data_IF_475623635531
#
_entry.id   IF_475623635531
#
_cell.length_a   1.000
_cell.length_b   1.000
_cell.length_c   1.000
_cell.angle_alpha   90.00
_cell.angle_beta   90.00
_cell.angle_gamma   90.00
#
_symmetry.space_group_name_H-M   'P 1'
#
loop_
_entity.id
_entity.type
_entity.pdbx_description
1 polymer ?
#
# COMPACT_ATOMS: atom_id res chain seq x y z
N UNK A 1 28.95 -10.10 -15.37
CA UNK A 1 28.82 -8.83 -15.38
C UNK A 1 29.63 -7.70 -14.49
N UNK A 2 30.75 -7.28 -14.76
CA UNK A 2 31.81 -6.18 -14.30
C UNK A 2 30.97 -5.41 -14.02
N UNK A 3 30.76 -4.96 -12.22
CA UNK A 3 29.61 -4.28 -11.51
C UNK A 3 31.09 -2.76 -10.98
N UNK A 4 30.53 -1.59 -11.58
CA UNK A 4 31.15 -0.23 -11.14
C UNK A 4 30.56 0.11 -9.94
N UNK A 5 32.09 0.29 -8.98
CA UNK A 5 31.23 0.94 -7.60
C UNK A 5 31.01 2.62 -8.10
N UNK A 6 29.91 2.54 -7.15
CA UNK A 6 29.55 3.89 -7.71
C UNK A 6 29.49 4.28 -5.95
N UNK A 7 29.87 5.64 -5.62
CA UNK A 7 29.82 5.97 -4.33
C UNK A 7 28.47 7.02 -4.21
N UNK A 8 27.54 6.09 -3.47
CA UNK A 8 26.23 6.47 -2.59
C UNK A 8 25.91 7.78 -2.33
N UNK A 9 25.15 8.34 -3.08
CA UNK A 9 24.67 9.58 -2.78
C UNK A 9 23.54 9.56 -1.74
N UNK A 10 23.80 10.16 -0.66
CA UNK A 10 22.87 10.51 0.32
C UNK A 10 22.04 11.62 0.08
N UNK A 11 20.89 11.02 -0.32
CA UNK A 11 20.06 12.03 -0.63
C UNK A 11 19.22 12.66 1.07
N UNK A 12 19.66 13.09 0.99
CA UNK A 12 19.38 14.46 2.42
C UNK A 12 18.12 14.45 2.17
N UNK A 13 16.97 14.00 3.25
CA UNK A 13 15.99 14.65 3.63
C UNK A 13 15.22 15.28 2.63
N UNK A 14 14.15 15.30 2.02
CA UNK A 14 13.43 15.83 1.68
C UNK A 14 12.14 16.35 2.45
N UNK A 15 12.97 17.01 3.81
CA UNK A 15 12.49 17.96 4.62
C UNK A 15 12.22 19.10 3.31
N UNK A 16 10.51 18.72 2.94
CA UNK A 16 10.17 20.11 1.95
C UNK A 16 9.60 21.05 2.95
N UNK A 17 10.68 21.84 3.81
CA UNK A 17 10.36 23.53 3.55
C UNK A 17 9.83 23.76 2.46
N UNK A 18 9.61 23.50 1.49
CA UNK A 18 9.52 24.20 0.07
C UNK A 18 8.21 24.20 -0.25
N UNK A 19 7.82 25.91 -0.14
CA UNK A 19 6.41 26.66 -0.87
C UNK A 19 6.41 26.31 -2.26
N UNK A 20 5.12 26.00 -2.58
CA UNK A 20 5.25 25.27 -4.42
C UNK A 20 6.46 26.45 -4.55
N UNK A 21 7.33 25.80 -5.52
CA UNK A 21 8.08 26.93 -6.35
C UNK A 21 7.25 27.42 -7.23
N UNK A 22 7.15 27.90 -7.96
CA UNK A 22 6.25 28.58 -8.99
C UNK A 22 6.54 28.24 -10.29
N UNK A 23 7.41 26.74 -10.82
CA UNK A 23 6.97 25.71 -11.52
C UNK A 23 6.18 24.68 -10.91
N UNK A 24 5.32 24.36 -9.82
CA UNK A 24 4.62 23.18 -9.68
C UNK A 24 3.67 23.29 -10.29
N UNK A 25 3.04 22.61 -10.94
CA UNK A 25 1.67 22.28 -11.68
C UNK A 25 0.48 21.99 -10.28
N UNK A 26 -0.24 22.91 -10.07
CA UNK A 26 -0.85 22.85 -8.99
C UNK A 26 -2.11 22.39 -10.09
N UNK A 27 -2.43 20.82 -9.71
CA UNK A 27 -3.72 19.78 -10.30
C UNK A 27 -5.12 20.34 -9.52
N UNK A 28 -5.95 21.22 -10.47
CA UNK A 28 -7.43 21.84 -9.70
C UNK A 28 -8.68 20.15 -9.80
N UNK A 29 -9.20 20.22 -9.18
CA UNK A 29 -10.09 19.68 -9.56
C UNK A 29 -11.28 19.77 -10.97
N UNK A 30 -10.60 20.89 -11.50
CA UNK A 30 -11.24 21.13 -12.86
C UNK A 30 -10.58 19.98 -13.82
N UNK A 31 -9.68 19.94 -13.45
CA UNK A 31 -8.47 18.99 -14.84
C UNK A 31 -8.98 17.64 -14.83
N UNK A 32 -10.39 17.25 -13.93
CA UNK A 32 -10.27 15.55 -13.94
C UNK A 32 -11.59 15.40 -14.45
N UNK A 33 -11.71 14.44 -15.56
CA UNK A 33 -12.81 13.60 -16.03
C UNK A 33 -13.36 13.40 -14.78
N UNK A 34 -14.73 13.21 -15.14
CA UNK A 34 -15.46 12.51 -14.08
C UNK A 34 -15.67 10.85 -14.76
N UNK A 35 -15.94 9.77 -14.29
CA UNK A 35 -15.99 8.58 -14.29
C UNK A 35 -17.01 7.96 -13.64
N UNK A 36 -17.94 7.12 -14.43
CA UNK A 36 -19.33 6.46 -13.52
C UNK A 36 -18.45 4.87 -13.69
N UNK A 37 -18.70 4.20 -12.77
CA UNK A 37 -18.85 2.25 -12.96
C UNK A 37 -19.88 1.90 -13.98
N UNK A 38 -19.41 0.99 -14.62
CA UNK A 38 -20.52 0.19 -15.35
C UNK A 38 -19.83 -1.54 -14.96
N UNK A 39 -20.23 -2.31 -14.08
CA UNK A 39 -19.83 -3.57 -14.08
C UNK A 39 -20.23 -3.82 -15.17
N UNK A 40 -18.83 -4.73 -15.47
CA UNK A 40 -18.97 -5.92 -17.09
C UNK A 40 -18.46 -7.35 -17.03
N UNK A 41 -17.77 -7.46 -15.72
CA UNK A 41 -17.66 -9.09 -15.88
C UNK A 41 -17.22 -9.67 -14.22
N UNK A 42 -17.37 -10.71 -13.66
CA UNK A 42 -16.95 -11.61 -12.73
C UNK A 42 -16.13 -12.43 -12.76
N UNK A 43 -15.01 -12.66 -11.87
CA UNK A 43 -14.18 -13.25 -12.05
C UNK A 43 -14.25 -14.46 -10.42
N UNK A 44 -14.34 -15.56 -10.24
CA UNK A 44 -15.13 -16.54 -9.13
C UNK A 44 -16.30 -16.75 -8.73
N UNK A 45 -16.88 -17.49 -8.04
CA UNK A 45 -17.51 -17.83 -7.55
C UNK A 45 -18.38 -17.37 -6.19
N UNK A 46 -19.49 -16.67 -6.08
CA UNK A 46 -20.11 -16.45 -5.16
C UNK A 46 -20.61 -17.70 -4.50
N UNK A 47 -20.71 -18.14 -3.43
CA UNK A 47 -21.56 -19.31 -2.60
C UNK A 47 -22.77 -20.09 -3.08
N UNK A 48 -23.70 -19.31 -3.69
CA UNK A 48 -24.99 -19.18 -4.05
C UNK A 48 -24.66 -19.81 -5.82
N UNK A 49 -23.94 -19.86 -6.74
CA UNK A 49 -24.45 -19.83 -8.05
C UNK A 49 -23.33 -20.22 -8.79
N UNK A 50 -21.94 -20.65 -8.32
CA UNK A 50 -20.98 -21.07 -9.33
C UNK A 50 -21.24 -21.90 -10.23
N UNK A 51 -20.03 -21.69 -12.02
CA UNK A 51 -20.61 -22.83 -12.80
C UNK A 51 -19.09 -23.77 -12.36
N UNK A 52 -19.22 -24.82 -12.76
CA UNK A 52 -18.02 -26.17 -12.37
C UNK A 52 -17.02 -25.71 -12.82
N UNK A 53 -15.79 -25.78 -12.19
CA UNK A 53 -14.31 -24.69 -12.42
C UNK A 53 -14.20 -23.18 -12.65
N UNK A 54 -14.83 -22.57 -12.42
CA UNK A 54 -14.32 -21.27 -11.65
C UNK A 54 -13.83 -21.00 -10.37
N UNK A 55 -12.87 -20.69 -10.04
CA UNK A 55 -12.26 -20.42 -9.02
C UNK A 55 -12.71 -19.71 -7.42
N UNK A 56 -12.47 -20.18 -6.74
CA UNK A 56 -13.08 -20.03 -5.21
C UNK A 56 -11.72 -19.15 -4.74
N UNK A 57 -12.45 -18.41 -3.76
CA UNK A 57 -11.40 -17.54 -3.53
C UNK A 57 -11.56 -17.37 -1.65
N UNK A 58 -10.63 -17.98 -1.14
CA UNK A 58 -11.23 -17.44 0.79
C UNK A 58 -10.99 -16.20 1.57
N UNK A 59 -9.74 -15.85 0.96
CA UNK A 59 -9.92 -13.91 1.13
C UNK A 59 -8.88 -13.94 -0.68
N UNK A 60 -9.15 -12.54 -0.35
CA UNK A 60 -8.46 -11.66 -1.55
C UNK A 60 -7.48 -11.14 -0.74
N UNK A 61 -6.14 -10.96 -1.47
CA UNK A 61 -4.90 -9.83 -0.75
C UNK A 61 -4.85 -9.07 -1.95
N UNK A 62 -3.66 -9.58 -1.87
CA UNK A 62 -2.55 -8.55 -3.70
C UNK A 62 -3.17 -8.82 -4.51
N UNK A 63 -3.80 -8.00 -5.65
CA UNK A 63 -4.04 -8.59 -7.20
C UNK A 63 -3.09 -8.12 -8.12
N UNK A 64 -2.29 -8.66 -8.75
CA UNK A 64 -1.42 -8.06 -10.16
C UNK A 64 -2.47 -8.24 -11.49
N UNK A 65 -2.58 -7.33 -12.16
CA UNK A 65 -3.86 -7.84 -13.10
C UNK A 65 -2.16 -7.28 -14.35
N UNK A 66 -1.82 -8.40 -15.07
CA UNK A 66 -1.11 -8.33 -16.24
C UNK A 66 -1.81 -8.99 -17.36
N UNK A 67 -1.56 -8.15 -18.83
CA UNK A 67 -1.84 -9.21 -19.82
C UNK A 67 -2.96 -9.78 -19.53
N UNK A 68 -3.34 -10.75 -20.53
CA UNK A 68 -4.69 -11.56 -19.94
C UNK A 68 -4.90 -12.33 -18.59
N UNK A 69 -4.37 -12.03 -17.53
CA UNK A 69 -4.06 -12.83 -16.42
C UNK A 69 -4.49 -11.95 -14.90
N UNK A 70 -5.19 -12.18 -14.16
CA UNK A 70 -4.94 -11.89 -12.60
C UNK A 70 -4.31 -12.77 -11.96
N UNK A 71 -3.24 -12.54 -10.88
CA UNK A 71 -2.37 -13.07 -9.98
C UNK A 71 -3.11 -12.63 -8.59
N UNK A 72 -3.91 -13.44 -8.17
CA UNK A 72 -4.58 -13.32 -6.81
C UNK A 72 -4.48 -13.88 -5.63
N UNK A 73 -3.59 -12.97 -5.07
CA UNK A 73 -3.19 -13.43 -3.24
C UNK A 73 -4.35 -14.17 -2.58
N UNK A 74 -3.56 -15.40 -1.98
CA UNK A 74 -4.89 -15.64 -1.05
C UNK A 74 -4.24 -15.81 0.41
N UNK A 75 -4.06 -14.86 0.73
CA UNK A 75 -3.08 -15.12 2.07
C UNK A 75 -3.11 -16.19 2.77
N UNK A 76 -4.05 -16.88 3.22
CA UNK A 76 -4.77 -18.13 4.38
C UNK A 76 -4.06 -19.45 3.86
N UNK A 77 -3.93 -19.33 2.60
CA UNK A 77 -3.13 -20.66 1.93
C UNK A 77 -1.75 -20.45 1.21
N UNK A 78 -1.36 -18.95 1.75
CA UNK A 78 0.04 -18.57 1.40
C UNK A 78 0.39 -18.26 -0.70
N UNK A 79 -0.70 -18.73 -1.04
CA UNK A 79 -0.18 -18.92 -2.42
C UNK A 79 -1.18 -17.76 -3.19
N UNK A 80 -0.42 -17.71 -4.44
CA UNK A 80 -1.40 -16.99 -5.28
C UNK A 80 -1.81 -17.89 -6.62
N UNK A 81 -3.58 -17.48 -6.43
CA UNK A 81 -4.11 -18.17 -7.98
C UNK A 81 -4.21 -17.53 -8.61
N UNK A 82 -3.51 -18.38 -10.13
CA UNK A 82 -3.44 -17.34 -11.66
C UNK A 82 -5.00 -17.70 -12.14
N UNK A 83 -5.32 -16.82 -12.69
CA UNK A 83 -6.94 -16.79 -13.47
C UNK A 83 -6.79 -15.77 -14.90
N UNK A 84 -7.53 -15.99 -15.66
CA UNK A 84 -7.58 -14.95 -16.79
C UNK A 84 -8.50 -13.92 -16.00
N UNK A 85 -8.45 -13.16 -16.79
CA UNK A 85 -9.09 -11.94 -16.60
C UNK A 85 -11.15 -12.50 -16.98
N UNK A 86 -11.26 -13.33 -18.20
CA UNK A 86 -12.49 -13.91 -18.75
C UNK A 86 -12.96 -14.80 -17.15
N UNK A 87 -11.92 -15.05 -16.17
CA UNK A 87 -12.27 -16.00 -15.19
C UNK A 87 -11.97 -17.56 -15.36
N UNK A 88 -11.23 -18.18 -16.00
CA UNK A 88 -10.52 -19.17 -15.97
C UNK A 88 -9.63 -19.88 -15.12
N UNK A 89 -9.47 -20.95 -14.37
CA UNK A 89 -8.45 -21.19 -13.81
C UNK A 89 -7.17 -21.45 -14.31
N UNK A 90 -6.03 -20.64 -14.44
CA UNK A 90 -4.74 -21.11 -15.30
C UNK A 90 -3.85 -21.91 -14.55
N UNK A 91 -4.32 -21.77 -12.72
CA UNK A 91 -3.44 -22.29 -11.90
C UNK A 91 -2.76 -21.39 -11.33
N UNK A 92 -1.64 -21.88 -10.04
CA UNK A 92 -1.09 -21.33 -9.45
C UNK A 92 0.18 -20.99 -9.25
N UNK A 93 0.99 -20.17 -8.03
CA UNK A 93 1.97 -19.74 -8.12
C UNK A 93 2.25 -20.30 -6.31
N UNK A 94 3.89 -20.59 -6.18
CA UNK A 94 4.13 -20.71 -4.71
C UNK A 94 2.66 -21.39 -3.37
N UNK A 95 3.01 -21.39 -2.41
CA UNK A 95 2.63 -22.18 -1.44
C UNK A 95 3.25 -22.11 -0.20
N UNK A 96 2.14 -22.63 1.07
CA UNK A 96 3.01 -22.40 2.40
C UNK A 96 4.12 -23.46 2.94
N UNK A 97 5.25 -22.30 3.42
CA UNK A 97 6.50 -23.36 3.70
C UNK A 97 7.72 -21.91 3.30
N UNK A 98 8.99 -22.70 3.47
CA UNK A 98 10.35 -22.04 3.35
C UNK A 98 11.19 -22.46 1.95
N UNK A 99 10.47 -23.59 1.89
CA UNK A 99 11.13 -23.96 0.40
C UNK A 99 11.14 -23.16 -0.78
N UNK A 100 11.91 -23.43 -1.84
CA UNK A 100 12.05 -22.65 -3.26
C UNK A 100 10.59 -22.66 -3.55
N UNK A 101 10.47 -21.28 -3.83
CA UNK A 101 8.71 -20.72 -4.16
C UNK A 101 7.79 -20.77 -3.05
N UNK A 102 7.86 -21.11 -2.17
CA UNK A 102 7.05 -21.58 -0.61
C UNK A 102 7.17 -20.38 0.06
N UNK A 103 5.68 -19.67 0.34
CA UNK A 103 5.92 -18.64 1.19
C UNK A 103 5.13 -18.54 2.89
N UNK A 104 5.88 -17.54 3.87
CA UNK A 104 5.19 -17.74 5.01
C UNK A 104 4.37 -16.60 5.51
N UNK A 105 4.23 -15.22 4.07
CA UNK A 105 3.57 -14.39 4.20
C UNK A 105 3.43 -14.15 2.77
N UNK A 106 2.27 -13.49 2.10
CA UNK A 106 2.34 -13.06 0.70
C UNK A 106 2.55 -11.74 1.29
N UNK A 107 3.58 -11.07 0.16
CA UNK A 107 3.66 -9.78 0.56
C UNK A 107 3.46 -8.75 -0.87
N UNK A 108 4.02 -7.84 -1.04
CA UNK A 108 3.97 -7.37 -2.55
C UNK A 108 3.92 -8.37 -3.77
N UNK A 109 3.72 -7.88 -4.77
CA UNK A 109 3.92 -8.38 -6.22
C UNK A 109 4.07 -7.91 -6.92
N UNK A 110 4.65 -7.74 -8.21
CA UNK A 110 5.13 -7.41 -9.23
C UNK A 110 5.60 -8.29 -10.55
N UNK A 111 5.88 -7.21 -11.69
CA UNK A 111 6.80 -7.99 -12.64
C UNK A 111 8.30 -7.54 -13.07
N UNK A 112 8.66 -8.32 -13.30
CA UNK A 112 10.24 -7.52 -14.54
C UNK A 112 10.48 -8.40 -15.46
N UNK A 113 9.96 -7.72 -16.73
CA UNK A 113 10.31 -8.33 -17.71
C UNK A 113 9.34 -9.51 -18.04
N UNK A 114 9.43 -10.71 -18.53
CA UNK A 114 8.76 -11.89 -17.81
C UNK A 114 8.35 -12.50 -16.92
N UNK A 115 9.23 -12.02 -16.02
CA UNK A 115 9.09 -12.49 -14.51
C UNK A 115 7.87 -12.01 -13.51
N UNK A 116 7.50 -12.62 -12.69
CA UNK A 116 6.29 -12.40 -11.79
C UNK A 116 7.76 -12.20 -10.44
N UNK A 117 7.58 -11.39 -9.42
CA UNK A 117 8.47 -11.73 -8.65
C UNK A 117 7.29 -11.08 -7.47
N UNK A 118 7.69 -12.21 -6.13
CA UNK A 118 7.11 -11.95 -5.00
C UNK A 118 7.53 -11.95 -3.64
N UNK A 119 7.56 -10.40 -3.10
CA UNK A 119 8.31 -10.42 -1.83
C UNK A 119 7.44 -11.44 -0.38
N UNK A 120 8.11 -11.89 -0.07
CA UNK A 120 7.81 -12.54 1.79
C UNK A 120 8.98 -11.64 2.76
N UNK A 121 8.03 -10.89 3.16
CA UNK A 121 8.74 -9.99 4.66
C UNK A 121 9.15 -10.79 6.06
N UNK A 122 8.25 -12.30 5.74
CA UNK A 122 8.48 -13.32 6.86
C UNK A 122 10.30 -14.26 6.75
N UNK A 123 10.30 -14.75 5.36
CA UNK A 123 11.01 -14.64 5.32
C UNK A 123 12.38 -14.17 4.72
N UNK A 124 12.23 -12.40 4.47
CA UNK A 124 13.02 -11.43 3.99
C UNK A 124 13.65 -12.19 2.61
N UNK A 125 13.07 -12.60 1.71
CA UNK A 125 12.83 -13.10 0.58
C UNK A 125 12.07 -12.56 -0.84
N UNK A 126 12.52 -12.14 -1.52
CA UNK A 126 11.96 -12.19 -3.14
C UNK A 126 11.94 -13.32 -3.99
N UNK A 127 11.24 -13.86 -4.52
CA UNK A 127 11.36 -14.88 -4.92
C UNK A 127 10.34 -14.75 -6.30
N UNK A 128 11.13 -15.26 -7.57
CA UNK A 128 10.89 -14.99 -8.93
C UNK A 128 10.36 -16.29 -9.70
N UNK A 129 9.06 -15.69 -10.35
CA UNK A 129 8.35 -17.10 -11.19
C UNK A 129 8.44 -16.43 -12.50
N UNK A 130 8.14 -17.62 -13.33
CA UNK A 130 7.78 -17.38 -15.05
C UNK A 130 6.24 -16.95 -15.04
N UNK A 131 6.16 -16.72 -16.07
CA UNK A 131 4.32 -16.47 -16.52
C UNK A 131 3.58 -17.41 -16.10
N UNK A 132 3.90 -18.79 -15.78
CA UNK A 132 3.18 -19.94 -15.67
C UNK A 132 3.13 -20.11 -14.52
N UNK A 133 3.68 -19.33 -13.00
CA UNK A 133 3.64 -19.72 -12.10
C UNK A 133 4.76 -21.03 -11.53
N UNK A 134 5.97 -21.28 -12.43
CA UNK A 134 6.63 -21.96 -12.12
C UNK A 134 7.83 -20.97 -11.67
N UNK A 135 8.41 -21.34 -10.14
CA UNK A 135 10.07 -21.16 -9.89
C UNK A 135 10.80 -21.06 -10.15
N UNK A 136 11.50 -20.06 -10.97
CA UNK A 136 12.87 -19.99 -11.45
C UNK A 136 14.05 -19.61 -10.17
N UNK A 137 13.70 -18.35 -9.65
CA UNK A 137 14.86 -18.17 -8.89
C UNK A 137 14.09 -17.43 -7.23
N UNK A 138 15.08 -17.22 -6.54
CA UNK A 138 15.35 -16.36 -5.32
C UNK A 138 15.90 -15.53 -4.68
N UNK A 139 16.06 -14.26 -4.21
CA UNK A 139 16.56 -13.60 -3.41
C UNK A 139 16.85 -12.88 -1.88
N UNK A 140 17.55 -13.39 -0.60
CA UNK A 140 17.37 -13.34 0.09
C UNK A 140 17.84 -11.68 0.74
N UNK A 141 17.21 -11.47 1.20
CA UNK A 141 17.79 -9.80 1.90
C UNK A 141 17.75 -10.12 2.88
N UNK A 142 19.63 -9.83 3.85
CA UNK A 142 19.63 -9.53 5.24
C UNK A 142 18.68 -9.11 5.85
N UNK A 143 17.99 -9.74 6.70
CA UNK A 143 17.29 -9.54 8.38
C UNK A 143 18.13 -8.11 9.18
N UNK A 144 18.92 -8.28 8.88
CA UNK A 144 20.19 -7.09 10.16
C UNK A 144 21.25 -6.40 8.77
N UNK A 145 21.68 -5.75 9.17
CA UNK A 145 22.49 -4.88 8.37
C UNK A 145 23.65 -4.33 9.43
N UNK A 146 25.18 -5.71 9.41
CA UNK A 146 26.32 -4.85 10.45
C UNK A 146 25.93 -3.40 10.81
N UNK A 147 26.14 -3.87 12.18
CA UNK A 147 26.51 -2.12 12.42
C UNK A 147 25.43 -1.06 12.38
N UNK A 148 24.09 -1.68 12.24
CA UNK A 148 22.99 -0.85 11.72
C UNK A 148 22.04 -1.26 12.76
N UNK A 149 20.98 -0.49 13.17
CA UNK A 149 19.75 -0.94 14.03
C UNK A 149 18.74 -0.49 12.96
N UNK A 150 17.90 -1.40 13.40
CA UNK A 150 16.38 -2.22 13.04
C UNK A 150 16.38 -3.09 11.52
N UNK A 151 15.06 -3.84 11.27
CA UNK A 151 15.44 -4.78 10.24
C UNK A 151 15.00 -4.24 9.16
N UNK A 152 15.83 -4.97 7.90
CA UNK A 152 15.06 -5.07 6.85
C UNK A 152 14.28 -5.80 6.43
N UNK A 153 13.23 -5.07 5.76
CA UNK A 153 12.37 -5.89 4.48
C UNK A 153 11.94 -5.60 3.39
N UNK A 154 11.95 -6.66 2.28
CA UNK A 154 12.15 -6.31 1.07
C UNK A 154 10.37 -5.85 1.17
N UNK A 155 9.81 -5.30 -0.19
CA UNK A 155 9.03 -4.54 -0.49
C UNK A 155 8.78 -4.67 -2.30
N UNK A 156 9.85 -4.31 -3.21
CA UNK A 156 10.04 -4.83 -4.49
C UNK A 156 10.93 -4.68 -5.24
N UNK A 157 11.14 -5.15 -6.34
CA UNK A 157 12.07 -5.36 -7.33
C UNK A 157 12.39 -4.21 -7.88
N UNK A 158 13.21 -3.50 -8.19
CA UNK A 158 13.75 -2.93 -9.50
C UNK A 158 13.58 -3.32 -11.00
N UNK A 159 13.84 -2.69 -11.92
CA UNK A 159 14.13 -3.57 -13.29
C UNK A 159 15.57 -3.74 -13.53
N UNK A 160 16.73 -3.25 -12.81
CA UNK A 160 17.95 -3.62 -12.54
C UNK A 160 18.36 -4.87 -11.71
N UNK A 161 17.44 -5.47 -11.00
CA UNK A 161 17.49 -6.39 -10.12
C UNK A 161 17.65 -6.00 -8.58
N UNK A 162 17.87 -5.03 -8.32
CA UNK A 162 18.27 -4.24 -7.10
C UNK A 162 16.65 -4.27 -6.23
N UNK A 163 16.96 -4.60 -5.12
CA UNK A 163 15.79 -4.79 -3.86
C UNK A 163 15.71 -3.27 -3.50
N UNK A 164 14.43 -2.63 -3.25
CA UNK A 164 13.93 -2.50 -2.27
C UNK A 164 13.41 -2.45 -1.27
N UNK A 165 13.93 -1.84 0.15
CA UNK A 165 13.67 -2.48 1.35
C UNK A 165 13.16 -1.25 2.08
N UNK A 166 12.35 -1.94 3.04
CA UNK A 166 11.86 -0.61 4.03
C UNK A 166 12.83 -0.91 5.35
N UNK A 167 13.42 -0.32 6.45
CA UNK A 167 14.19 0.04 7.51
C UNK A 167 13.20 0.73 8.33
N UNK A 168 12.94 0.47 9.72
CA UNK A 168 12.40 1.45 10.59
C UNK A 168 13.78 1.75 11.78
N UNK A 169 14.82 2.52 11.80
CA UNK A 169 15.75 3.10 12.62
C UNK A 169 14.96 3.72 14.02
N UNK A 170 15.68 3.46 15.01
CA UNK A 170 15.26 4.30 16.32
C UNK A 170 14.53 2.93 17.33
N UNK A 171 14.32 3.69 18.80
CA UNK A 171 13.59 2.49 19.01
C UNK A 171 12.28 2.27 18.81
N UNK A 172 12.14 1.45 18.54
CA UNK A 172 11.24 0.34 17.95
C UNK A 172 10.70 -0.14 19.64
N UNK A 173 9.32 0.20 19.61
CA UNK A 173 8.76 -0.76 20.64
C UNK A 173 7.83 0.09 22.51
N UNK A 174 8.35 1.19 21.98
CA UNK A 174 7.63 2.07 23.18
C UNK A 174 6.86 3.15 22.38
N UNK A 175 5.49 3.61 23.05
CA UNK A 175 4.52 4.90 22.77
C UNK A 175 5.57 5.88 22.76
N UNK A 176 5.24 6.92 21.85
CA UNK A 176 5.80 8.52 21.72
C UNK A 176 6.64 8.02 20.66
N UNK A 177 7.85 6.85 20.32
CA UNK A 177 9.25 6.74 20.17
C UNK A 177 9.52 7.39 18.77
N UNK A 178 10.70 8.62 18.67
CA UNK A 178 11.10 9.14 17.13
C UNK A 178 11.62 8.15 16.54
N UNK A 179 11.14 6.99 15.62
CA UNK A 179 11.91 6.52 14.81
C UNK A 179 11.91 7.05 13.46
N UNK A 180 12.95 6.54 12.22
CA UNK A 180 12.95 7.08 11.49
C UNK A 180 12.58 5.89 10.16
N UNK A 181 11.59 6.37 9.35
CA UNK A 181 11.69 4.88 8.04
C UNK A 181 12.35 5.85 6.93
N UNK A 182 13.31 4.17 6.54
CA UNK A 182 13.74 4.69 5.26
C UNK A 182 13.79 3.56 4.63
N UNK A 183 13.74 4.27 3.29
CA UNK A 183 13.41 3.21 1.79
C UNK A 183 14.95 3.13 1.41
N UNK A 184 15.25 2.04 1.11
CA UNK A 184 17.01 1.83 0.97
C UNK A 184 17.00 0.88 -0.38
N UNK A 185 17.84 0.98 -1.04
CA UNK A 185 18.11 0.37 -2.54
C UNK A 185 19.41 -0.51 -2.21
N UNK A 186 18.68 -1.81 -2.17
CA UNK A 186 19.94 -3.05 -1.86
C UNK A 186 20.41 -3.58 -2.87
N UNK A 187 21.41 -3.85 -3.02
CA UNK A 187 21.80 -5.31 -4.03
C UNK A 187 23.13 -6.20 -3.21
N UNK A 188 23.31 -7.24 -4.07
CA UNK A 188 23.99 -8.42 -3.60
C UNK A 188 23.29 -9.26 -2.73
N UNK A 189 22.54 -9.07 -2.02
CA UNK A 189 21.92 -10.03 -0.96
C UNK A 189 22.03 -8.97 0.52
N UNK A 190 22.44 -7.57 0.18
CA UNK A 190 22.22 -6.87 1.38
C UNK A 190 23.55 -5.52 1.69
N UNK A 191 23.83 -5.45 0.34
CA UNK A 191 24.47 -4.46 0.15
C UNK A 191 23.88 -2.95 -0.16
N UNK A 192 23.78 -2.09 0.99
CA UNK A 192 22.94 -0.94 0.38
C UNK A 192 24.17 0.22 -0.56
N UNK A 193 23.16 0.70 -1.38
CA UNK A 193 23.74 1.25 -2.41
C UNK A 193 23.33 2.98 -2.30
N UNK A 194 21.70 2.77 -1.91
CA UNK A 194 21.29 4.29 -1.35
C UNK A 194 20.25 4.24 -0.64
N UNK A 195 20.00 5.23 -0.24
CA UNK A 195 18.72 5.64 0.61
C UNK A 195 17.76 6.48 -0.19
N UNK A 196 16.66 6.13 -0.91
CA UNK A 196 15.74 6.74 -1.76
C UNK A 196 15.38 7.90 -1.14
N UNK A 197 14.65 7.52 0.41
CA UNK A 197 13.54 7.82 0.83
C UNK A 197 13.68 7.95 2.79
N UNK A 198 14.00 9.20 3.26
CA UNK A 198 14.02 8.83 4.98
C UNK A 198 12.58 9.92 5.18
N UNK A 199 11.75 9.17 6.12
CA UNK A 199 10.73 10.63 7.04
C UNK A 199 10.95 9.61 8.39
N UNK A 200 10.25 10.93 9.15
CA UNK A 200 9.69 10.48 10.53
C UNK A 200 8.85 9.30 10.55
N UNK A 201 9.48 8.00 10.93
CA UNK A 201 8.53 7.10 10.98
C UNK A 201 7.14 7.45 12.46
N UNK A 202 5.90 6.77 11.55
CA UNK A 202 4.62 7.25 12.23
C UNK A 202 4.83 7.05 13.44
N UNK A 203 4.41 7.37 14.25
CA UNK A 203 3.94 7.12 15.43
C UNK A 203 2.15 6.31 15.33
N UNK A 204 2.33 5.13 14.79
CA UNK A 204 0.70 4.68 14.45
C UNK A 204 0.06 3.84 15.56
N UNK A 205 0.70 3.59 16.53
CA UNK A 205 0.26 3.05 17.77
C UNK A 205 -0.29 3.86 18.74
N UNK A 206 -1.00 3.55 19.60
CA UNK A 206 -0.46 3.95 21.11
C UNK A 206 -1.06 2.92 21.81
N UNK A 207 -0.24 2.78 23.20
CA UNK A 207 -0.45 1.87 24.23
C UNK A 207 -1.73 2.64 25.29
N UNK A 208 -2.72 2.34 25.63
CA UNK A 208 -4.24 2.56 26.43
C UNK A 208 -4.12 1.16 27.75
N UNK A 209 -3.81 1.74 28.59
CA UNK A 209 -3.94 1.13 30.02
C UNK A 209 -4.93 1.29 30.77
N UNK A 210 -5.71 0.05 31.21
CA UNK A 210 -7.14 0.04 31.80
C UNK A 210 -7.27 0.51 33.40
N UNK A 211 -6.05 0.28 34.05
CA UNK A 211 -5.61 0.41 34.87
C UNK A 211 -5.45 -0.92 36.11
N UNK A 212 -5.87 -2.00 35.65
CA UNK A 212 -5.98 -3.30 36.24
C UNK A 212 -5.20 -4.50 36.11
N UNK A 213 -5.03 -4.48 34.47
CA UNK A 213 -4.13 -5.55 34.17
C UNK A 213 -3.71 -5.44 32.58
N UNK A 214 -4.46 -4.64 31.91
CA UNK A 214 -4.32 -4.58 30.60
C UNK A 214 -3.76 -3.68 29.75
N UNK A 215 -2.48 -4.05 29.00
CA UNK A 215 -1.97 -2.75 27.85
C UNK A 215 -2.27 -3.26 26.40
N UNK A 216 -3.28 -2.49 25.98
CA UNK A 216 -3.46 -2.54 24.83
C UNK A 216 -2.50 -2.03 23.58
N UNK A 217 -1.88 -2.49 22.94
CA UNK A 217 -1.20 -1.42 21.73
C UNK A 217 -2.48 -1.51 20.41
N UNK A 218 -2.60 -0.27 20.77
CA UNK A 218 -3.97 0.18 19.04
C UNK A 218 -3.34 0.91 18.65
N UNK A 219 -3.59 0.79 17.06
CA UNK A 219 -3.15 1.89 15.80
C UNK A 219 -3.94 3.32 16.23
N UNK A 220 -3.37 4.25 16.03
CA UNK A 220 -4.49 5.17 15.75
C UNK A 220 -5.18 5.45 14.68
N UNK A 221 -6.44 6.08 14.90
CA UNK A 221 -7.36 6.40 13.69
C UNK A 221 -7.16 6.93 13.31
N UNK A 222 -6.20 8.22 13.18
CA UNK A 222 -5.53 9.16 12.08
C UNK A 222 -3.48 9.01 12.05
N UNK A 223 -3.04 9.02 11.15
CA UNK A 223 -1.75 9.08 10.88
C UNK A 223 -1.54 9.58 9.58
N UNK A 224 -0.43 10.31 9.33
CA UNK A 224 -0.46 11.69 8.92
C UNK A 224 1.06 11.43 7.65
N UNK A 225 1.94 10.03 8.23
CA UNK A 225 3.42 10.13 8.07
C UNK A 225 2.64 9.73 6.34
N UNK A 226 4.18 9.81 5.56
CA UNK A 226 4.25 9.45 3.99
C UNK A 226 3.61 8.47 3.97
N UNK A 227 2.79 8.74 2.32
CA UNK A 227 2.62 7.15 1.78
C UNK A 227 4.13 6.70 0.52
N UNK A 228 4.40 5.51 0.48
CA UNK A 228 5.13 5.28 -0.45
C UNK A 228 4.60 3.45 -1.12
N UNK A 229 5.04 3.62 -2.07
CA UNK A 229 5.36 2.06 -3.12
C UNK A 229 6.14 2.24 -4.25
N UNK A 230 6.71 0.96 -4.25
CA UNK A 230 7.67 0.51 -5.11
C UNK A 230 6.78 0.21 -6.90
N UNK A 231 6.99 0.61 -7.97
CA UNK A 231 5.96 0.55 -8.76
C UNK A 231 6.43 -1.21 -9.10
N UNK A 232 5.12 -1.49 -9.20
CA UNK A 232 5.41 -2.98 -9.79
C UNK A 232 6.18 -3.67 -10.74
N UNK A 233 6.46 -2.57 -11.55
CA UNK A 233 7.06 -3.21 -12.87
C UNK A 233 8.75 -2.66 -12.48
N UNK A 234 9.24 -2.36 -11.12
CA UNK A 234 10.46 -1.97 -10.75
C UNK A 234 11.12 -0.71 -11.65
N UNK A 235 10.04 0.06 -12.18
CA UNK A 235 10.67 1.16 -12.57
C UNK A 235 11.02 2.87 -11.90
N UNK A 236 10.65 2.07 -10.34
CA UNK A 236 11.18 3.73 -9.30
C UNK A 236 9.75 3.63 -7.84
N UNK A 237 9.84 4.67 -7.35
CA UNK A 237 9.11 4.62 -6.20
C UNK A 237 8.12 6.03 -6.19
N UNK A 238 7.35 5.42 -5.51
CA UNK A 238 5.88 6.63 -5.37
C UNK A 238 6.17 7.09 -4.05
N UNK A 239 6.02 8.37 -3.87
CA UNK A 239 5.84 9.30 -2.44
C UNK A 239 4.95 9.78 -2.40
N UNK A 240 3.91 9.93 -1.48
CA UNK A 240 2.83 10.56 -0.94
C UNK A 240 2.94 11.47 0.03
N UNK A 241 3.05 12.76 0.15
CA UNK A 241 3.12 13.27 1.50
C UNK A 241 1.79 14.59 1.58
N UNK A 242 1.24 13.53 2.48
CA UNK A 242 -0.23 13.92 3.17
C UNK A 242 -0.39 14.50 4.41
N UNK A 243 0.44 15.60 4.63
CA UNK A 243 -0.13 16.44 6.03
C UNK A 243 -1.67 16.17 5.92
N UNK A 244 -1.91 16.45 7.63
CA UNK A 244 -3.49 16.87 8.02
C UNK A 244 -2.94 17.59 8.51
N UNK A 245 -2.11 18.97 8.31
CA UNK A 245 -2.18 19.77 9.23
C UNK A 245 -1.95 21.20 7.69
N UNK A 246 -3.25 22.31 7.90
CA UNK A 246 -2.98 23.52 6.74
C UNK A 246 -1.13 23.91 6.67
N UNK A 247 -0.69 24.51 5.69
CA UNK A 247 0.08 24.85 5.74
C UNK A 247 0.15 26.64 5.05
N UNK A 248 -0.46 28.12 5.71
CA UNK A 248 -0.18 28.83 5.19
C UNK A 248 -1.75 29.32 3.99
N UNK A 249 -2.94 28.48 5.08
CA UNK A 249 -4.64 28.73 4.30
C UNK A 249 -4.75 28.45 3.38
N UNK A 250 -3.92 26.83 2.75
CA UNK A 250 -3.82 26.17 2.04
C UNK A 250 -3.71 24.49 1.88
N UNK A 251 -4.22 23.62 1.12
CA UNK A 251 -4.66 22.44 1.74
C UNK A 251 -3.88 21.71 0.03
N UNK A 252 -2.32 20.90 0.53
CA UNK A 252 -2.17 20.31 -0.39
C UNK A 252 -1.40 19.17 -0.34
N UNK A 253 -1.34 17.74 -0.72
CA UNK A 253 -0.63 16.66 -0.77
C UNK A 253 0.13 16.38 -2.04
N UNK A 254 1.63 15.88 -1.49
CA UNK A 254 2.51 16.05 -2.80
C UNK A 254 2.72 15.32 -3.14
N UNK A 255 2.76 14.26 -4.55
CA UNK A 255 2.69 13.07 -5.21
C UNK A 255 4.27 13.44 -6.03
N UNK A 256 5.30 12.33 -5.61
CA UNK A 256 6.19 12.39 -6.44
C UNK A 256 6.78 11.02 -6.33
N UNK A 257 7.32 11.17 -8.20
CA UNK A 257 7.78 9.89 -8.17
C UNK A 257 9.03 9.99 -8.66
N UNK A 258 10.05 8.93 -8.17
CA UNK A 258 11.65 8.80 -8.47
C UNK A 258 11.82 7.80 -8.97
N UNK A 259 12.54 7.37 -9.98
CA UNK A 259 13.30 6.47 -10.83
C UNK A 259 14.23 5.86 -9.97
N UNK A 260 14.52 4.69 -10.13
CA UNK A 260 15.42 3.61 -9.77
C UNK A 260 16.83 4.30 -9.33
N UNK A 261 17.29 5.34 -9.87
CA UNK A 261 18.62 6.09 -10.07
C UNK A 261 18.13 7.45 -8.76
N UNK A 262 16.94 7.80 -8.04
CA UNK A 262 16.58 8.57 -7.43
C UNK A 262 16.39 10.09 -7.89
N UNK A 263 16.20 9.88 -9.12
CA UNK A 263 15.78 10.91 -10.54
C UNK A 263 14.43 11.41 -10.11
N UNK A 264 14.30 12.19 -10.08
CA UNK A 264 12.56 13.08 -10.29
C UNK A 264 11.80 12.52 -11.19
N UNK A 265 10.82 11.83 -11.64
CA UNK A 265 10.22 11.71 -12.65
C UNK A 265 9.34 12.59 -12.96
N UNK A 266 8.36 12.92 -11.78
CA UNK A 266 7.26 13.69 -11.72
C UNK A 266 7.48 14.41 -10.34
N UNK A 267 7.10 15.33 -9.70
CA UNK A 267 6.36 16.16 -8.51
C UNK A 267 5.28 16.84 -8.61
N UNK A 268 4.09 16.59 -8.64
CA UNK A 268 2.89 16.91 -8.23
C UNK A 268 2.24 17.30 -6.89
N UNK A 269 1.32 18.16 -6.91
CA UNK A 269 0.75 19.32 -5.90
C UNK A 269 -0.96 18.82 -6.15
N UNK A 270 -1.66 18.20 -5.19
CA UNK A 270 -3.12 17.78 -5.72
C UNK A 270 -3.39 18.47 -4.54
N UNK A 271 -4.62 19.89 -4.91
CA UNK A 271 -5.35 20.29 -3.93
C UNK A 271 -6.41 19.60 -3.18
N UNK A 272 -6.89 19.75 -1.94
CA UNK A 272 -7.59 18.80 -1.19
C UNK A 272 -8.38 19.93 -0.80
N UNK A 273 -9.83 19.16 -0.32
CA UNK A 273 -10.68 19.63 0.28
C UNK A 273 -10.61 19.50 2.04
N UNK A 274 -10.29 20.05 3.49
CA UNK A 274 -9.78 19.33 4.17
C UNK A 274 -10.74 18.60 4.95
N UNK A 275 -10.88 17.85 5.50
CA UNK A 275 -12.08 16.83 6.20
C UNK A 275 -11.64 16.84 7.97
N UNK A 276 -12.29 17.65 8.17
CA UNK A 276 -12.03 17.24 9.94
C UNK A 276 -12.31 16.52 10.42
N UNK A 277 -11.18 15.60 12.05
CA UNK A 277 -11.78 14.20 12.82
C UNK A 277 -12.83 14.79 13.84
N UNK A 278 -13.77 14.32 13.28
CA UNK A 278 -14.96 14.66 14.69
C UNK A 278 -14.58 13.78 16.22
N UNK A 279 -14.74 14.56 17.05
CA UNK A 279 -15.08 13.92 18.37
C UNK A 279 -15.81 12.12 18.18
N UNK A 280 -17.15 12.72 17.32
CA UNK A 280 -17.92 11.15 17.05
C UNK A 280 -17.40 10.02 16.17
N UNK A 281 -16.63 10.59 15.55
CA UNK A 281 -15.14 9.42 14.39
C UNK A 281 -14.89 8.94 15.59
N UNK A 282 -13.96 9.74 16.50
CA UNK A 282 -12.90 8.93 17.22
C UNK A 282 -13.70 8.07 18.53
N UNK A 283 -14.69 8.34 19.15
CA UNK A 283 -15.73 7.74 19.38
C UNK A 283 -15.99 6.30 19.20
N UNK A 284 -16.33 6.32 17.82
CA UNK A 284 -16.58 5.21 17.09
C UNK A 284 -15.76 4.78 16.53
N UNK A 285 -14.63 4.64 16.61
CA UNK A 285 -13.35 4.20 16.23
C UNK A 285 -12.90 3.71 17.67
N UNK A 286 -12.66 4.25 18.66
CA UNK A 286 -12.66 2.98 20.16
C UNK A 286 -13.47 2.45 20.37
N UNK A 287 -14.78 2.20 20.38
CA UNK A 287 -16.02 1.43 20.66
C UNK A 287 -15.41 -0.09 19.49
N UNK A 288 -15.37 0.36 18.11
CA UNK A 288 -14.70 -0.83 16.94
C UNK A 288 -13.40 -1.40 17.96
N UNK A 289 -12.28 -0.61 18.06
CA UNK A 289 -11.19 -1.43 18.52
C UNK A 289 -11.46 -1.92 19.90
N UNK A 290 -12.29 -1.62 21.11
CA UNK A 290 -12.91 -2.16 22.10
C UNK A 290 -13.46 -3.71 21.99
N UNK A 291 -14.24 -3.66 20.88
CA UNK A 291 -15.12 -5.05 20.52
C UNK A 291 -14.03 -5.95 20.00
N UNK A 292 -12.87 -5.73 19.66
CA UNK A 292 -11.76 -6.35 19.27
C UNK A 292 -10.87 -6.91 20.28
N UNK A 293 -10.91 -6.29 21.04
CA UNK A 293 -10.01 -6.47 22.49
C UNK A 293 -10.76 -6.40 23.54
N UNK A 294 -11.58 -7.38 23.41
CA UNK A 294 -12.75 -7.18 24.50
C UNK A 294 -12.55 -8.57 25.72
N UNK A 295 -11.39 -9.21 25.01
CA UNK A 295 -10.84 -10.75 25.96
C UNK A 295 -9.35 -10.04 26.61
N UNK A 296 -9.32 -8.44 26.04
CA UNK A 296 -8.25 -8.41 26.89
C UNK A 296 -8.71 -6.62 28.21
N UNK A 297 -9.47 -6.50 27.76
CA UNK A 297 -10.01 -4.89 28.64
C UNK A 297 -10.43 -5.43 29.18
N UNK A 298 -10.57 -5.18 30.41
CA UNK A 298 -11.14 -5.18 32.06
C UNK A 298 -12.14 -4.44 32.26
N UNK A 299 -11.87 -3.19 32.06
CA UNK A 299 -13.03 -2.01 32.41
C UNK A 299 -12.88 -1.01 30.65
N UNK A 300 -14.32 -1.64 30.18
CA UNK A 300 -14.35 -0.82 29.02
C UNK A 300 -14.85 0.30 28.89
N UNK A 301 -15.35 1.46 29.67
CA UNK A 301 -15.87 2.45 30.47
C UNK A 301 -14.53 3.77 30.51
N UNK A 302 -13.45 2.75 31.13
CA UNK A 302 -12.18 3.25 31.45
C UNK A 302 -10.95 3.57 29.83
N UNK A 303 -11.06 2.18 29.61
CA UNK A 303 -10.44 2.26 27.90
C UNK A 303 -11.04 2.92 27.05
N UNK A 304 -12.09 3.43 27.47
CA UNK A 304 -12.53 4.53 25.98
C UNK A 304 -12.14 5.65 26.57
N UNK A 305 -12.08 6.72 27.97
CA UNK A 305 -11.81 7.56 28.53
C UNK A 305 -10.19 7.52 27.57
N UNK A 306 -9.37 6.27 28.49
CA UNK A 306 -8.04 6.07 27.93
C UNK A 306 -8.25 6.38 26.07
N UNK A 307 -8.69 5.78 25.69
CA UNK A 307 -8.09 5.86 24.21
C UNK A 307 -8.48 7.08 23.81
N UNK A 308 -9.73 7.80 24.01
CA UNK A 308 -10.06 9.26 23.40
C UNK A 308 -8.87 10.37 23.90
N UNK A 309 -8.15 9.98 25.05
CA UNK A 309 -7.57 11.29 25.71
C UNK A 309 -5.95 10.77 25.01
N UNK A 310 -5.57 9.44 24.87
CA UNK A 310 -4.38 8.86 23.96
C UNK A 310 -4.32 9.33 22.72
N UNK A 311 -5.24 9.07 21.99
CA UNK A 311 -5.85 9.49 20.36
C UNK A 311 -5.55 10.74 19.71
N UNK A 312 -4.15 11.62 20.21
CA UNK A 312 -3.70 13.03 19.72
C UNK A 312 -3.91 12.61 18.05
N UNK A 313 -5.19 12.63 17.92
CA UNK A 313 -5.46 12.92 16.43
C UNK A 313 -4.78 14.58 15.65
N UNK A 314 -4.96 14.32 14.86
CA UNK A 314 -5.07 15.69 14.32
C UNK A 314 -6.56 16.29 13.14
N UNK A 315 -6.37 17.87 13.29
CA UNK A 315 -7.80 18.31 13.68
C UNK A 315 -8.37 17.83 12.07
N UNK A 316 -7.18 17.57 11.41
CA UNK A 316 -8.16 17.17 9.88
C UNK A 316 -7.60 15.66 9.54
N UNK A 317 -8.33 15.08 8.70
CA UNK A 317 -7.85 13.95 8.51
C UNK A 317 -6.45 14.12 7.26
N UNK A 318 -5.80 12.98 7.12
CA UNK A 318 -4.58 13.29 5.71
C UNK A 318 -5.49 13.10 4.39
N UNK A 319 -5.80 13.42 3.19
CA UNK A 319 -6.17 14.07 2.22
C UNK A 319 -6.33 12.47 1.25
N UNK A 320 -4.96 11.63 1.39
CA UNK A 320 -4.53 10.64 0.98
C UNK A 320 -4.79 9.65 1.57
N UNK A 321 -5.65 8.66 1.40
CA UNK A 321 -5.86 7.16 2.24
C UNK A 321 -4.99 6.42 1.93
N UNK A 322 -4.99 6.25 0.63
CA UNK A 322 -4.11 5.18 -0.24
C UNK A 322 -3.94 5.13 -1.41
N UNK A 323 -2.41 4.23 -1.63
CA UNK A 323 -2.19 4.62 -3.07
C UNK A 323 -2.35 2.87 -3.87
N UNK A 324 -2.62 3.08 -5.02
CA UNK A 324 -2.59 2.21 -5.81
C UNK A 324 -1.54 2.17 -7.35
N UNK A 325 -0.96 0.98 -7.75
CA UNK A 325 0.06 1.10 -8.93
C UNK A 325 -0.33 0.39 -9.83
N UNK A 326 0.10 0.34 -10.95
CA UNK A 326 -0.35 -0.62 -12.15
C UNK A 326 0.56 -1.18 -12.51
N UNK A 327 0.90 -2.33 -13.59
CA UNK A 327 2.18 -2.49 -14.23
C UNK A 327 2.30 -1.86 -15.47
N UNK A 328 1.81 -0.76 -15.93
CA UNK A 328 1.37 0.69 -16.82
C UNK A 328 2.16 1.70 -16.16
N UNK A 329 2.20 2.16 -14.91
CA UNK A 329 2.57 3.04 -14.10
C UNK A 329 1.60 4.20 -14.07
N UNK A 330 0.12 3.99 -14.32
CA UNK A 330 -0.19 4.54 -13.92
C UNK A 330 -0.90 4.35 -12.09
N UNK A 331 -0.57 6.18 -11.86
CA UNK A 331 -0.89 6.04 -10.17
C UNK A 331 -2.41 6.50 -9.32
N UNK A 332 -2.91 5.78 -8.48
CA UNK A 332 -4.69 5.89 -8.28
C UNK A 332 -3.89 6.31 -6.38
N UNK A 333 -4.68 7.51 -6.31
CA UNK A 333 -4.95 7.89 -5.25
C UNK A 333 -6.09 7.90 -4.44
N UNK A 334 -6.94 7.56 -2.98
CA UNK A 334 -7.81 7.69 -3.21
C UNK A 334 -7.78 8.43 -1.81
N UNK A 335 -8.49 9.06 -2.63
CA UNK A 335 -8.75 11.01 -1.65
C UNK A 335 -10.08 10.90 -1.02
N UNK A 336 -9.98 11.58 0.40
CA UNK A 336 -11.22 11.34 1.58
C UNK A 336 -12.01 12.70 0.50
N UNK A 337 -13.18 12.62 1.21
CA UNK A 337 -14.07 13.59 0.22
C UNK A 337 -14.90 13.94 1.51
N UNK A 338 -15.01 12.95 2.36
CA UNK A 338 -15.74 12.97 4.10
C UNK A 338 -15.34 11.72 5.26
N UNK A 339 -16.05 11.99 6.04
CA UNK A 339 -15.71 11.22 7.27
C UNK A 339 -15.58 9.85 6.65
N UNK A 340 -16.27 9.36 6.03
CA UNK A 340 -16.45 7.67 5.08
C UNK A 340 -16.11 7.92 4.30
N UNK A 341 -16.28 8.99 3.22
CA UNK A 341 -16.45 8.57 2.19
C UNK A 341 -15.37 9.20 1.27
N UNK A 342 -14.93 8.49 -0.09
CA UNK A 342 -13.81 8.59 -0.81
C UNK A 342 -13.77 8.50 -2.37
N UNK A 343 -13.44 9.12 -2.78
CA UNK A 343 -12.98 9.14 -4.17
C UNK A 343 -11.38 8.72 -4.78
N UNK A 344 -11.39 7.79 -6.00
CA UNK A 344 -10.50 7.76 -6.29
C UNK A 344 -10.01 8.25 -7.65
N UNK A 345 -8.70 9.08 -7.39
CA UNK A 345 -7.99 10.12 -8.33
C UNK A 345 -6.80 9.19 -9.16
N UNK A 346 -6.86 8.93 -10.57
CA UNK A 346 -5.91 8.87 -11.52
C UNK A 346 -5.00 9.44 -12.52
N UNK A 347 -3.98 9.26 -11.89
CA UNK A 347 -2.54 10.04 -12.49
C UNK A 347 -1.92 9.07 -13.23
N UNK A 348 -1.26 9.56 -14.83
CA UNK A 348 -1.06 8.43 -15.75
C UNK A 348 0.66 8.43 -15.24
N UNK A 349 1.47 8.21 -16.19
CA UNK A 349 2.63 8.19 -15.97
C UNK A 349 3.83 8.97 -15.40
N UNK A 350 3.40 10.54 -15.75
CA UNK A 350 3.80 11.66 -16.15
C UNK A 350 3.16 12.80 -14.78
N UNK A 351 2.41 11.55 -13.84
CA UNK A 351 1.60 12.59 -12.85
C UNK A 351 0.50 13.58 -12.86
N UNK A 352 -0.19 13.59 -14.82
CA UNK A 352 -0.88 14.19 -15.00
C UNK A 352 -2.25 13.68 -14.45
N UNK A 353 -3.45 14.27 -13.94
CA UNK A 353 -4.68 13.83 -13.89
C UNK A 353 -5.17 13.37 -14.87
N UNK A 354 -5.97 12.12 -14.75
CA UNK A 354 -6.66 11.58 -16.05
C UNK A 354 -7.60 11.45 -16.33
N UNK A 355 -8.73 11.43 -14.60
CA UNK A 355 -9.82 10.82 -14.35
C UNK A 355 -10.01 10.59 -12.65
N UNK A 356 -11.60 10.73 -12.34
CA UNK A 356 -11.62 10.37 -11.10
C UNK A 356 -13.26 9.30 -10.94
N UNK A 357 -13.00 8.59 -10.15
CA UNK A 357 -14.07 7.85 -9.45
C UNK A 357 -14.43 7.68 -8.26
N UNK A 358 -15.65 7.10 -8.21
CA UNK A 358 -16.48 6.69 -6.92
C UNK A 358 -16.76 4.84 -7.12
N UNK A 359 -16.15 4.11 -5.97
CA UNK A 359 -16.58 3.11 -6.07
C UNK A 359 -17.56 2.65 -5.22
N UNK A 360 -18.40 1.68 -5.72
CA UNK A 360 -19.69 1.28 -4.63
C UNK A 360 -19.60 0.93 -3.32
N UNK A 361 -20.45 1.03 -2.04
CA UNK A 361 -19.81 0.80 -0.77
C UNK A 361 -19.79 -0.33 -0.68
N UNK A 362 -19.12 -0.96 0.52
CA UNK A 362 -18.62 -2.46 0.53
C UNK A 362 -17.86 -3.24 0.04
N UNK A 363 -16.89 -2.32 -1.68
CA UNK A 363 -15.98 -3.18 -2.36
C UNK A 363 -14.80 -2.15 -1.77
N UNK A 364 -13.71 -3.44 -2.52
CA UNK A 364 -12.00 -2.65 -2.76
C UNK A 364 -11.39 -2.67 -3.99
N UNK A 365 -10.69 -1.70 -3.69
CA UNK A 365 -9.94 -1.42 -5.24
C UNK A 365 -8.78 -2.78 -5.04
N UNK A 366 -8.89 -4.01 -5.77
CA UNK A 366 -7.94 -4.75 -6.32
C UNK A 366 -7.21 -4.40 -6.71
N UNK A 367 -7.23 -4.14 -8.35
CA UNK A 367 -6.21 -3.75 -9.79
C UNK A 367 -7.35 -2.66 -10.80
N UNK A 368 -6.95 -2.34 -11.11
CA UNK A 368 -6.90 -1.23 -12.56
C UNK A 368 -6.23 -1.24 -13.44
N UNK A 369 -6.54 -0.55 -14.26
CA UNK A 369 -5.97 0.13 -15.66
C UNK A 369 -6.71 0.98 -16.37
N UNK A 370 -6.54 1.63 -17.71
CA UNK A 370 -7.13 2.60 -18.44
C UNK A 370 -8.38 2.42 -18.97
N UNK A 371 -8.88 1.22 -18.44
CA UNK A 371 -10.18 0.94 -19.10
C UNK A 371 -11.30 0.55 -18.11
N UNK A 372 -10.88 0.34 -17.24
CA UNK A 372 -11.31 -0.21 -15.64
C UNK A 372 -10.57 -0.31 -14.55
N UNK A 373 -11.40 -1.12 -13.39
CA UNK A 373 -11.12 -1.67 -12.12
C UNK A 373 -11.23 -2.99 -12.11
N UNK A 374 -10.89 -3.54 -11.37
CA UNK A 374 -11.31 -5.19 -10.84
C UNK A 374 -11.33 -4.74 -8.77
N UNK A 375 -12.82 -4.53 -8.97
CA UNK A 375 -13.24 -4.58 -6.98
C UNK A 375 -13.37 -5.86 -6.71
N UNK A 376 -12.77 -5.96 -5.34
CA UNK A 376 -13.68 -7.02 -4.20
C UNK A 376 -14.67 -7.22 -3.55
N UNK A 377 -15.58 -7.85 -4.04
CA UNK A 377 -17.17 -7.74 -3.95
C UNK A 377 -17.14 -8.75 -2.49
N UNK A 378 -18.18 -9.18 -2.15
CA UNK A 378 -18.89 -10.60 -1.12
C UNK A 378 -19.57 -10.89 -1.11
N UNK A 379 -20.34 -11.60 -1.19
CA UNK A 379 -21.87 -12.38 -1.10
C UNK A 379 -22.28 -12.34 0.17
N UNK A 380 -23.48 -12.93 0.41
CA UNK A 380 -24.48 -13.25 2.01
C UNK A 380 -23.68 -13.47 2.80
N UNK A 381 -22.88 -14.75 2.39
CA UNK A 381 -21.93 -15.70 3.28
C UNK A 381 -20.68 -15.02 3.53
N UNK A 382 -19.97 -13.60 3.13
CA UNK A 382 -18.69 -12.92 3.26
C UNK A 382 -17.90 -13.81 2.47
N UNK A 383 -18.03 -14.41 1.52
CA UNK A 383 -17.37 -15.30 0.33
C UNK A 383 -16.88 -14.24 -0.47
N UNK A 384 -15.72 -14.09 -1.17
CA UNK A 384 -14.82 -12.57 -1.57
C UNK A 384 -14.73 -13.23 -3.07
N UNK A 385 -15.43 -12.46 -4.14
CA UNK A 385 -14.77 -12.69 -5.82
C UNK A 385 -14.19 -11.22 -6.35
N UNK A 386 -13.99 -11.34 -7.84
CA UNK A 386 -13.26 -10.14 -8.14
C UNK A 386 -14.88 -9.78 -9.32
N UNK A 387 -14.81 -8.79 -9.32
CA UNK A 387 -15.56 -7.87 -10.07
C UNK A 387 -15.02 -6.62 -11.06
N UNK A 388 -15.28 -7.12 -12.32
CA UNK A 388 -14.86 -5.76 -12.99
C UNK A 388 -15.55 -4.66 -13.57
N UNK A 389 -15.32 -3.77 -13.11
CA UNK A 389 -16.09 -2.32 -13.44
C UNK A 389 -15.29 -1.70 -14.39
N UNK A 390 -15.88 -1.19 -15.74
CA UNK A 390 -15.05 -0.33 -17.03
C UNK A 390 -15.71 1.01 -16.28
N UNK A 391 -15.02 2.17 -17.14
CA UNK A 391 -14.94 3.34 -17.13
C UNK A 391 -16.37 4.03 -17.68
N UNK A 392 -17.01 4.83 -17.85
CA UNK A 392 -17.85 5.42 -18.84
C UNK A 392 -18.11 6.71 -18.17
N UNK A 393 -18.06 7.64 -19.42
CA UNK A 393 -17.86 9.19 -19.38
C UNK A 393 -19.29 9.60 -19.47
#
# INVERSE_FOLDING_TARGET
MRWLHGAGRVVFLIVLSVSPAKAATQVTEKQMEDWALSRSSVVGVPATGGRKGEPEFSRIGSVLAWADRLYVGQPDENQFRIVSTAGADIGSLGGPGDGPGDFRRLGAIGRIGDYVWVADPVLNRVSFFDHTGKYTSSETVPRYLPDADGSLMPRAVFEDGSVLARRIVGDNVSVGSQGTEQILRIVNGGEVVDTLVAFGAPDAAVQIRDGVRGVANILRPVVDSPLWSGFPDGSGVLVVHRPARARVGAYYSRVLRLDVAADTVFDQWISYRPVPVSRSFLRRYAEARLRELDSIVTDAGRFREAALESFAAPDLFPPVDRTYINVEGLVWLKLRTGETSFEWCILDGMGRPIGRFKVPDNTRLAAGDREGVWLVETDQWDVPYLVRYTFVK
#
